data_IF_032980617710
#
_entry.id   IF_032980617710
#
_cell.length_a   1.000
_cell.length_b   1.000
_cell.length_c   1.000
_cell.angle_alpha   90.00
_cell.angle_beta   90.00
_cell.angle_gamma   90.00
#
_symmetry.space_group_name_H-M   'P 1'
#
loop_
_entity.id
_entity.type
_entity.pdbx_description
1 polymer ?
#
# COMPACT_ATOMS: atom_id res chain seq x y z
N UNK A 1 9.44 -14.72 15.01
CA UNK A 1 8.55 -15.60 14.70
C UNK A 1 8.41 -15.56 13.48
N UNK A 2 8.71 -15.78 12.07
CA UNK A 2 8.74 -15.44 10.49
C UNK A 2 7.00 -15.42 10.54
N UNK A 3 6.34 -14.34 10.59
CA UNK A 3 4.95 -14.25 10.78
C UNK A 3 4.64 -14.40 8.97
N UNK A 4 3.85 -15.41 8.95
CA UNK A 4 3.35 -15.73 7.15
C UNK A 4 2.99 -14.32 7.04
N UNK A 5 2.80 -14.16 5.97
CA UNK A 5 1.87 -13.23 4.85
C UNK A 5 0.49 -13.59 4.91
N UNK A 6 0.18 -12.10 5.39
CA UNK A 6 -1.67 -12.33 5.53
C UNK A 6 -1.51 -12.66 4.18
N UNK A 7 -3.34 -13.85 4.03
CA UNK A 7 -3.93 -14.47 2.98
C UNK A 7 -4.11 -12.96 2.09
N UNK A 8 -3.99 -13.18 0.73
CA UNK A 8 -4.71 -12.21 -0.24
C UNK A 8 -6.08 -11.73 0.03
N UNK A 9 -6.86 -12.67 0.51
CA UNK A 9 -8.71 -12.26 0.86
C UNK A 9 -8.68 -11.48 1.99
N UNK A 10 -7.95 -11.51 3.04
CA UNK A 10 -7.58 -10.60 4.36
C UNK A 10 -7.03 -9.18 3.83
N UNK A 11 -5.96 -9.48 2.83
CA UNK A 11 -5.95 -8.45 2.26
C UNK A 11 -6.48 -7.33 1.25
N UNK A 12 -7.27 -8.20 0.68
CA UNK A 12 -8.46 -7.53 -0.24
C UNK A 12 -9.63 -7.04 0.42
N UNK A 13 -9.99 -7.49 1.66
CA UNK A 13 -11.03 -6.84 2.85
C UNK A 13 -10.19 -5.75 3.09
N UNK A 14 -8.85 -5.89 3.92
CA UNK A 14 -8.32 -4.87 5.68
C UNK A 14 -8.15 -3.75 4.49
N UNK A 15 -7.34 -3.43 3.15
CA UNK A 15 -6.56 -2.60 3.20
C UNK A 15 -7.93 -1.36 2.54
N UNK A 16 -8.58 -1.53 1.26
CA UNK A 16 -9.84 -1.12 0.75
C UNK A 16 -10.37 -0.36 2.40
N UNK A 17 -10.86 -1.50 3.64
CA UNK A 17 -11.34 -1.00 4.76
C UNK A 17 -10.60 0.49 5.34
N UNK A 18 -9.31 0.21 5.70
CA UNK A 18 -8.22 1.56 5.94
C UNK A 18 -8.49 2.55 5.32
N UNK A 19 -8.19 2.43 3.93
CA UNK A 19 -8.33 3.61 2.77
C UNK A 19 -9.51 4.26 2.89
N UNK A 20 -10.67 3.81 3.41
CA UNK A 20 -11.97 5.03 3.36
C UNK A 20 -12.08 5.08 4.41
N UNK A 21 -11.26 5.09 5.67
CA UNK A 21 -11.25 5.20 6.82
C UNK A 21 -10.35 6.83 6.96
N UNK A 22 -9.29 7.01 5.50
CA UNK A 22 -8.63 7.73 5.77
C UNK A 22 -6.95 7.20 6.78
N UNK A 23 -7.46 6.31 7.13
CA UNK A 23 -5.50 5.37 8.14
C UNK A 23 -4.84 5.35 7.05
N UNK A 24 -3.76 6.61 6.39
CA UNK A 24 -3.11 6.37 5.14
C UNK A 24 -2.05 7.46 5.81
N UNK A 25 -0.52 6.37 5.80
CA UNK A 25 0.17 7.50 6.22
C UNK A 25 1.33 7.26 5.37
N UNK A 26 1.68 8.29 4.81
CA UNK A 26 2.75 8.68 3.52
C UNK A 26 4.09 8.34 4.54
N UNK A 27 5.06 7.27 3.63
CA UNK A 27 6.36 7.74 3.74
C UNK A 27 6.82 8.91 3.04
N UNK A 28 8.10 9.63 3.33
CA UNK A 28 8.23 10.50 2.85
C UNK A 28 9.05 10.42 1.16
N UNK A 29 9.47 9.38 0.96
CA UNK A 29 9.67 8.85 -0.01
C UNK A 29 8.56 8.53 -1.08
N UNK A 30 7.31 8.26 -0.11
CA UNK A 30 6.13 7.75 -1.22
C UNK A 30 5.40 9.71 -1.65
N UNK A 31 5.55 10.88 -0.77
CA UNK A 31 5.22 12.09 -0.34
C UNK A 31 6.04 12.49 -1.74
N UNK A 32 7.31 12.12 -1.74
CA UNK A 32 8.34 12.77 -2.84
C UNK A 32 7.68 12.34 -4.19
N UNK A 33 7.35 10.57 -4.29
CA UNK A 33 6.81 10.02 -5.27
C UNK A 33 5.04 10.85 -5.89
N UNK A 34 4.67 11.13 -4.99
CA UNK A 34 3.43 11.94 -5.25
C UNK A 34 3.21 13.31 -5.71
N UNK A 35 4.67 14.48 -4.89
CA UNK A 35 4.85 15.82 -5.40
C UNK A 35 5.26 15.49 -6.54
N UNK A 36 6.19 14.25 -7.56
CA UNK A 36 6.86 14.78 -8.56
C UNK A 36 5.58 14.91 -9.96
N UNK A 37 5.65 16.37 -10.38
CA UNK A 37 4.74 16.27 -11.66
C UNK A 37 4.73 15.40 -12.94
N UNK A 38 6.36 15.13 -13.25
CA UNK A 38 6.52 14.14 -14.34
C UNK A 38 5.97 12.51 -14.09
N UNK A 39 4.86 12.16 -12.96
CA UNK A 39 4.63 10.70 -12.56
C UNK A 39 3.16 10.79 -12.72
N UNK A 40 2.65 11.60 -12.56
CA UNK A 40 1.05 11.63 -13.22
C UNK A 40 0.62 10.72 -12.04
N UNK A 41 1.49 10.73 -10.83
CA UNK A 41 0.64 9.69 -9.45
C UNK A 41 -0.15 10.73 -8.92
N UNK A 42 -0.89 10.84 -8.26
CA UNK A 42 -1.35 11.46 -7.69
C UNK A 42 -2.25 11.25 -6.00
N UNK A 43 -2.11 12.00 -5.25
CA UNK A 43 -2.65 11.10 -4.13
C UNK A 43 -3.82 10.34 -4.56
N UNK A 44 -5.28 11.27 -5.27
CA UNK A 44 -6.68 10.41 -5.41
C UNK A 44 -5.97 9.23 -6.18
N UNK A 45 -5.45 9.03 -7.24
CA UNK A 45 -5.37 7.90 -7.72
C UNK A 45 -4.65 6.32 -6.92
N UNK A 46 -3.79 7.02 -5.69
CA UNK A 46 -3.25 6.44 -4.88
C UNK A 46 -4.78 5.85 -3.91
N UNK A 47 -5.30 6.82 -3.45
CA UNK A 47 -6.65 6.06 -2.52
C UNK A 47 -7.92 5.32 -3.34
N UNK A 48 -8.04 5.72 -4.75
CA UNK A 48 -8.18 4.87 -5.67
C UNK A 48 -8.06 3.41 -5.52
N UNK A 49 -6.57 3.32 -5.67
CA UNK A 49 -5.84 1.55 -5.78
C UNK A 49 -6.13 1.27 -4.64
N UNK A 50 -6.05 2.04 -3.21
CA UNK A 50 -6.00 1.02 -2.18
C UNK A 50 -7.73 0.87 -1.57
N UNK A 51 -8.36 1.46 -2.33
CA UNK A 51 -10.18 1.51 -2.09
C UNK A 51 -10.37 0.21 -3.20
N UNK A 52 -9.82 0.68 -4.05
CA UNK A 52 -10.23 -0.85 -5.13
C UNK A 52 -8.78 -1.41 -5.58
N UNK A 53 -8.37 -2.68 -4.97
CA UNK A 53 -7.12 -3.23 -5.34
C UNK A 53 -7.56 -4.55 -6.35
N UNK A 54 -7.02 -4.18 -7.72
CA UNK A 54 -7.13 -5.48 -8.36
C UNK A 54 -6.42 -6.94 -7.99
N UNK A 55 -5.49 -6.30 -7.53
CA UNK A 55 -4.70 -7.89 -6.73
C UNK A 55 -3.74 -6.96 -6.09
N UNK A 56 -3.36 -8.14 -4.82
CA UNK A 56 -2.76 -7.47 -3.97
C UNK A 56 -1.62 -8.79 -3.83
N UNK A 57 0.00 -8.49 -3.75
CA UNK A 57 0.76 -9.84 -3.49
C UNK A 57 2.09 -9.59 -2.75
N UNK A 58 2.06 -10.57 -1.56
CA UNK A 58 3.27 -10.15 -0.77
C UNK A 58 4.63 -10.39 -0.65
N UNK A 59 5.19 -9.34 -0.60
CA UNK A 59 6.78 -8.92 -0.80
C UNK A 59 7.79 -8.88 0.55
N UNK A 60 8.63 -9.84 0.67
CA UNK A 60 9.13 -9.50 1.84
C UNK A 60 10.50 -8.66 1.90
N UNK A 61 10.65 -7.58 3.03
CA UNK A 61 11.57 -7.10 3.15
C UNK A 61 12.56 -7.50 4.18
N UNK A 62 13.69 -8.00 3.50
CA UNK A 62 14.67 -8.40 4.18
C UNK A 62 15.46 -7.46 5.34
N UNK A 63 15.67 -5.58 5.12
CA UNK A 63 16.12 -4.89 6.14
C UNK A 63 15.23 -4.96 6.94
N UNK A 64 13.95 -4.83 7.11
CA UNK A 64 13.21 -4.47 8.34
C UNK A 64 12.75 -6.02 8.83
N UNK A 65 12.55 -7.07 8.15
CA UNK A 65 12.23 -8.22 8.34
C UNK A 65 10.30 -8.85 8.70
N UNK A 66 10.01 -7.98 7.45
CA UNK A 66 8.43 -7.79 8.04
C UNK A 66 8.29 -7.95 6.33
N UNK A 67 6.59 -8.26 6.08
CA UNK A 67 6.18 -8.38 4.74
C UNK A 67 5.35 -7.02 4.65
N UNK A 68 5.75 -6.54 3.02
CA UNK A 68 5.21 -5.83 2.46
C UNK A 68 4.41 -6.10 1.04
N UNK A 69 3.46 -5.54 0.91
CA UNK A 69 2.02 -5.39 0.34
C UNK A 69 2.36 -4.93 -0.83
N UNK A 70 2.21 -5.45 -2.31
CA UNK A 70 2.39 -4.46 -3.37
C UNK A 70 0.70 -4.81 -4.16
N UNK A 71 -0.01 -3.29 -3.73
CA UNK A 71 -1.49 -3.21 -4.21
C UNK A 71 -1.40 -2.76 -5.63
N UNK A 72 -1.85 -3.43 -6.45
CA UNK A 72 -1.85 -3.27 -7.98
C UNK A 72 -3.18 -2.85 -8.12
N UNK A 73 -3.33 -1.43 -8.91
CA UNK A 73 -3.67 -0.68 -9.22
C UNK A 73 -4.43 -0.76 -10.84
N UNK A 74 -5.59 0.04 -11.64
CA UNK A 74 -5.57 0.14 -12.99
C UNK A 74 -4.42 0.56 -13.86
N UNK A 75 -4.14 0.65 -15.13
CA UNK A 75 -3.14 1.14 -15.92
C UNK A 75 -1.66 1.31 -15.46
N UNK A 76 -1.29 0.31 -14.97
CA UNK A 76 0.27 -0.48 -14.18
C UNK A 76 0.70 0.38 -13.73
N UNK A 77 -0.47 1.61 -12.76
CA UNK A 77 0.14 1.92 -11.68
C UNK A 77 0.03 1.09 -10.23
N UNK A 78 0.88 1.05 -9.16
CA UNK A 78 0.88 0.33 -8.31
C UNK A 78 1.41 1.01 -6.85
N UNK A 79 0.91 0.62 -5.98
CA UNK A 79 0.81 1.27 -4.63
C UNK A 79 1.81 0.20 -3.59
N UNK A 80 2.67 0.08 -3.06
CA UNK A 80 3.74 -0.70 -2.38
C UNK A 80 3.31 -0.05 -0.64
N UNK A 81 2.51 -1.56 0.07
CA UNK A 81 2.54 -0.48 1.65
C UNK A 81 3.09 -1.89 2.17
N UNK A 82 2.91 -0.88 3.62
CA UNK A 82 3.74 -1.68 4.53
C UNK A 82 2.21 -1.96 5.69
N UNK A 83 1.52 -2.96 6.28
CA UNK A 83 0.21 -2.68 7.17
C UNK A 83 0.98 -2.73 8.17
N UNK A 84 0.43 -1.99 9.75
CA UNK A 84 0.85 -1.43 10.89
C UNK A 84 -0.64 -1.77 11.47
N UNK A 85 -0.85 -2.96 11.70
CA UNK A 85 -1.74 -3.89 12.08
C UNK A 85 -1.94 -3.19 14.12
N UNK A 86 -1.23 -3.31 14.82
CA UNK A 86 -0.99 -2.73 15.90
C UNK A 86 -1.75 -1.07 16.16
N UNK A 87 -1.54 -0.17 15.20
CA UNK A 87 -2.16 0.59 15.41
C UNK A 87 -3.16 1.36 13.86
N UNK A 88 -3.71 0.04 13.23
CA UNK A 88 -4.99 0.34 12.09
C UNK A 88 -4.52 1.20 11.49
N UNK A 89 -3.62 0.87 10.22
CA UNK A 89 -3.27 1.96 9.39
C UNK A 89 -2.31 1.24 8.71
N UNK A 90 -2.50 1.64 7.14
CA UNK A 90 -2.03 1.44 6.24
C UNK A 90 -0.55 2.46 5.82
N UNK A 91 0.61 1.99 5.87
CA UNK A 91 1.84 2.93 5.54
C UNK A 91 2.42 2.67 4.10
N UNK A 92 2.07 3.67 3.43
CA UNK A 92 2.25 3.71 1.61
C UNK A 92 4.11 4.15 1.83
N UNK A 93 4.70 2.94 1.44
CA UNK A 93 5.94 3.03 1.40
C UNK A 93 6.83 3.58 -0.06
N UNK A 94 6.03 3.06 -1.08
CA UNK A 94 6.24 4.08 -2.10
C UNK A 94 5.33 4.13 -3.31
N UNK A 95 5.34 4.74 -3.94
CA UNK A 95 4.45 4.97 -5.65
C UNK A 95 4.91 4.48 -6.56
N UNK A 96 4.51 3.60 -7.57
CA UNK A 96 5.18 3.30 -8.83
C UNK A 96 3.82 3.35 -9.86
#
# INVERSE_FOLDING_TARGET
>A
MTHEPLSTDTLLTLIPQLALQGNIILSSHAEQRLTQPDRNFTFERLQFILKHPMNITPEWDDERKVYKYKVKGFNKRHAVVSLIISNTYIKVVTVF
#
